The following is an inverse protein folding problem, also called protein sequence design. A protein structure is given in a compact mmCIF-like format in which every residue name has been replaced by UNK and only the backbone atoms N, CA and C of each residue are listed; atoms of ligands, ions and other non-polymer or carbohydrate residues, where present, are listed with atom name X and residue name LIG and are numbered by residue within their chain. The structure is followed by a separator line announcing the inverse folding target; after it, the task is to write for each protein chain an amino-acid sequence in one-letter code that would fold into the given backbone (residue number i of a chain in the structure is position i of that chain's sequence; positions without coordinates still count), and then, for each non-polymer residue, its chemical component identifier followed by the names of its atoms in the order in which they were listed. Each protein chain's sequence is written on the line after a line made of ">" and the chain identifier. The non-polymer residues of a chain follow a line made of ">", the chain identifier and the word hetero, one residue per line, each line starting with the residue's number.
data_IF_662615086105
#
_entry.id   IF_662615086105
#
_cell.length_a   1.000
_cell.length_b   1.000
_cell.length_c   1.000
_cell.angle_alpha   90.00
_cell.angle_beta   90.00
_cell.angle_gamma   90.00
#
_symmetry.space_group_name_H-M   'P 1'
#
loop_
_entity.id
_entity.type
_entity.pdbx_description
1 polymer ?
#
# COMPACT_ATOMS: atom_id res chain seq x y z
N UNK A 1 10.89 -9.80 34.02
CA UNK A 1 11.16 -9.35 32.67
C UNK A 1 12.25 -9.83 31.76
N UNK A 2 12.08 -10.55 30.75
CA UNK A 2 13.09 -10.68 30.04
C UNK A 2 13.96 -10.15 29.29
N UNK A 3 15.28 -10.04 29.44
CA UNK A 3 16.24 -9.32 28.69
C UNK A 3 16.12 -9.87 27.32
N UNK A 4 16.72 -9.05 26.65
CA UNK A 4 16.63 -9.42 24.79
C UNK A 4 16.41 -8.45 23.83
N UNK A 5 15.50 -7.76 23.62
CA UNK A 5 15.39 -6.53 22.79
C UNK A 5 16.12 -5.08 23.24
N UNK A 6 17.24 -5.15 23.43
CA UNK A 6 18.51 -4.06 23.48
C UNK A 6 18.57 -3.13 22.18
N UNK A 7 17.69 -2.26 22.23
CA UNK A 7 17.70 -1.19 20.56
C UNK A 7 18.69 -0.25 21.15
N UNK A 8 19.98 -0.25 20.71
CA UNK A 8 20.77 0.46 20.71
C UNK A 8 20.48 2.19 20.27
N UNK A 9 20.38 3.32 21.30
CA UNK A 9 19.77 4.44 20.78
C UNK A 9 21.04 5.12 20.75
N UNK A 10 21.31 5.37 19.44
CA UNK A 10 22.10 6.68 18.57
C UNK A 10 21.25 7.82 18.14
N UNK A 11 21.84 8.78 19.09
CA UNK A 11 21.41 10.34 18.51
C UNK A 11 22.93 10.90 17.93
N UNK A 12 22.50 10.98 17.06
CA UNK A 12 23.61 12.15 15.99
C UNK A 12 22.86 12.92 15.79
N UNK A 13 23.69 13.87 16.85
CA UNK A 13 23.07 15.81 17.04
C UNK A 13 23.89 16.97 15.91
N UNK A 14 23.00 16.91 14.54
CA UNK A 14 23.77 17.66 13.38
C UNK A 14 23.95 18.73 14.04
N UNK A 15 25.08 19.30 14.58
CA UNK A 15 25.64 20.82 14.57
C UNK A 15 27.60 20.56 14.31
N UNK A 16 27.47 21.10 13.36
CA UNK A 16 29.11 21.57 12.66
C UNK A 16 28.91 21.71 11.68
N UNK A 17 30.23 23.12 11.04
CA UNK A 17 29.93 24.13 9.89
C UNK A 17 30.68 22.71 8.74
N UNK A 18 30.98 21.81 8.88
CA UNK A 18 31.52 21.23 7.27
C UNK A 18 31.02 20.47 6.76
N UNK A 19 29.80 19.76 7.11
CA UNK A 19 29.13 18.48 6.76
C UNK A 19 29.10 17.07 6.22
N UNK A 20 30.09 16.07 7.15
CA UNK A 20 30.27 14.71 6.63
C UNK A 20 29.18 14.19 7.25
N UNK A 21 28.20 14.47 7.82
CA UNK A 21 26.80 13.74 8.16
C UNK A 21 25.91 13.65 7.16
N UNK A 22 25.76 14.60 5.80
CA UNK A 22 25.24 13.78 5.17
C UNK A 22 25.34 12.83 4.17
N UNK A 23 26.36 12.41 4.15
CA UNK A 23 27.40 10.96 3.33
C UNK A 23 26.27 9.83 4.04
N UNK A 24 26.54 9.69 5.79
CA UNK A 24 25.51 9.21 6.30
C UNK A 24 24.40 8.97 6.00
N UNK A 25 23.57 9.57 6.20
CA UNK A 25 22.41 10.19 5.60
C UNK A 25 21.92 9.30 4.40
N UNK A 26 23.04 9.63 3.27
CA UNK A 26 22.63 9.08 2.02
C UNK A 26 23.01 7.52 2.21
N UNK A 27 23.72 7.29 2.83
CA UNK A 27 24.20 5.72 3.01
C UNK A 27 22.76 5.03 3.11
N UNK A 28 22.05 5.57 4.65
CA UNK A 28 20.89 4.75 5.17
C UNK A 28 19.80 5.63 4.58
N UNK A 29 20.08 6.14 2.81
CA UNK A 29 19.25 6.49 2.00
C UNK A 29 18.05 7.52 2.37
N UNK A 30 18.06 8.30 3.74
CA UNK A 30 18.21 9.30 4.22
C UNK A 30 18.23 10.70 3.78
N UNK A 31 17.01 11.63 3.84
CA UNK A 31 17.28 12.49 2.75
C UNK A 31 17.59 14.27 3.81
N UNK A 32 16.93 14.04 4.99
CA UNK A 32 17.70 15.50 5.94
C UNK A 32 16.84 15.31 7.63
N UNK A 33 17.46 15.66 8.18
CA UNK A 33 16.93 15.41 9.27
C UNK A 33 15.75 15.95 9.47
N UNK A 34 15.27 15.76 10.96
CA UNK A 34 15.54 14.15 11.83
C UNK A 34 14.81 13.69 11.02
N UNK A 35 15.78 12.08 11.35
CA UNK A 35 15.99 10.83 10.62
C UNK A 35 16.27 10.02 12.04
N UNK A 36 14.72 9.48 12.34
CA UNK A 36 15.40 7.75 12.96
C UNK A 36 15.13 6.60 12.20
N UNK A 37 15.94 5.89 12.52
CA UNK A 37 15.71 4.32 12.08
C UNK A 37 15.64 3.29 13.22
N UNK A 38 14.86 1.98 12.58
CA UNK A 38 15.59 0.99 13.26
C UNK A 38 16.15 -0.33 12.36
N UNK A 39 17.53 -0.69 12.78
CA UNK A 39 18.33 -1.19 12.18
C UNK A 39 18.35 -2.74 12.41
N UNK A 40 18.39 -3.84 11.98
CA UNK A 40 18.85 -5.61 12.50
C UNK A 40 20.61 -5.23 12.89
N UNK A 41 20.82 -6.36 13.12
CA UNK A 41 22.31 -6.82 14.01
C UNK A 41 23.27 -6.42 12.92
N UNK A 42 22.77 -6.30 12.08
CA UNK A 42 23.81 -6.28 10.60
C UNK A 42 23.98 -4.89 10.47
N UNK A 43 23.26 -3.91 10.87
CA UNK A 43 23.11 -2.48 10.56
C UNK A 43 22.43 -2.27 9.84
N UNK A 44 21.65 -3.36 9.05
CA UNK A 44 21.04 -3.10 8.03
C UNK A 44 19.29 -2.42 8.41
N UNK A 45 19.17 -1.06 7.45
CA UNK A 45 17.81 0.02 8.21
C UNK A 45 16.57 -1.49 7.52
N UNK A 46 15.83 -1.32 8.41
CA UNK A 46 14.58 -2.54 8.59
C UNK A 46 13.40 -1.02 8.62
N UNK A 47 13.15 -0.22 9.45
CA UNK A 47 12.39 0.69 9.66
C UNK A 47 13.54 2.33 9.25
N UNK A 48 12.01 3.37 8.92
CA UNK A 48 12.74 4.99 9.07
C UNK A 48 11.81 5.98 8.99
N UNK A 49 11.49 6.74 9.40
CA UNK A 49 10.54 7.70 9.79
C UNK A 49 10.38 8.69 8.73
N UNK A 50 11.27 8.72 7.67
CA UNK A 50 10.79 8.91 6.00
C UNK A 50 10.56 8.72 4.68
N UNK A 51 10.77 6.80 5.09
CA UNK A 51 9.60 6.04 4.27
C UNK A 51 8.50 6.26 4.62
N UNK A 52 7.51 5.38 3.46
CA UNK A 52 5.82 6.41 3.93
C UNK A 52 5.37 5.17 5.21
N UNK A 53 6.35 4.70 5.62
CA UNK A 53 6.04 3.89 7.19
C UNK A 53 5.49 5.30 8.27
N UNK A 54 4.67 4.92 8.70
CA UNK A 54 3.74 5.97 10.29
C UNK A 54 4.97 5.59 11.42
N UNK A 55 6.18 5.44 10.80
CA UNK A 55 7.39 5.09 12.32
C UNK A 55 7.88 6.64 12.49
N UNK A 56 7.10 7.27 13.96
CA UNK A 56 7.36 8.35 14.20
C UNK A 56 7.60 8.40 15.86
N UNK A 57 8.60 8.31 16.06
CA UNK A 57 9.42 8.48 17.68
C UNK A 57 8.58 8.98 18.63
N UNK A 58 7.44 9.50 18.06
CA UNK A 58 6.65 10.84 18.95
C UNK A 58 6.23 10.56 20.32
N UNK A 59 6.06 8.72 20.70
CA UNK A 59 5.69 8.29 21.91
C UNK A 59 6.44 6.97 22.09
N UNK A 60 6.57 7.17 23.20
CA UNK A 60 7.45 5.48 23.88
C UNK A 60 6.47 4.29 23.08
N UNK A 61 4.96 4.15 23.07
CA UNK A 61 4.12 3.15 22.31
C UNK A 61 4.46 2.86 21.31
N UNK A 62 4.68 3.98 20.65
CA UNK A 62 5.24 4.11 18.90
C UNK A 62 6.57 3.50 18.57
N UNK A 63 7.69 3.99 19.40
CA UNK A 63 8.80 3.26 19.46
C UNK A 63 8.66 1.37 20.01
N UNK A 64 7.78 1.53 20.52
CA UNK A 64 7.84 -0.09 21.02
C UNK A 64 7.21 -0.87 20.10
N UNK A 65 6.38 -0.53 19.37
CA UNK A 65 5.47 -0.99 18.44
C UNK A 65 6.21 -1.45 17.04
N UNK A 66 7.33 -0.07 17.19
CA UNK A 66 8.50 -0.23 15.74
C UNK A 66 9.34 -1.37 16.14
N UNK A 67 9.66 -1.34 17.19
CA UNK A 67 10.67 -2.36 17.56
C UNK A 67 10.35 -3.83 17.49
N UNK A 68 8.68 -3.85 18.20
CA UNK A 68 8.34 -5.26 17.74
C UNK A 68 8.22 -6.02 16.39
N UNK A 69 7.48 -5.27 15.31
CA UNK A 69 7.53 -4.83 14.20
C UNK A 69 9.04 -5.66 13.45
N UNK A 70 10.44 -4.78 13.38
CA UNK A 70 11.28 -5.32 13.19
C UNK A 70 12.03 -6.54 13.80
N UNK A 71 11.79 -6.77 15.60
CA UNK A 71 12.23 -7.92 16.23
C UNK A 71 10.97 -9.33 15.59
N UNK A 72 10.06 -8.57 15.44
CA UNK A 72 9.29 -10.01 14.40
C UNK A 72 10.35 -10.41 12.83
N UNK A 73 10.12 -9.61 12.48
CA UNK A 73 10.93 -9.74 10.87
C UNK A 73 12.24 -10.63 11.17
N UNK A 74 13.02 -9.60 12.29
CA UNK A 74 14.60 -10.87 12.45
C UNK A 74 14.15 -11.90 12.63
N UNK A 75 13.14 -12.55 13.71
CA UNK A 75 13.10 -13.83 14.23
C UNK A 75 12.43 -14.58 12.89
N UNK A 76 11.46 -13.73 11.85
CA UNK A 76 11.02 -14.49 10.82
C UNK A 76 12.44 -14.88 9.81
N UNK A 77 13.13 -13.63 9.78
CA UNK A 77 14.53 -14.11 9.16
C UNK A 77 15.27 -15.66 9.15
N UNK A 78 15.37 -15.36 10.56
CA UNK A 78 16.32 -16.54 11.70
C UNK A 78 15.77 -17.78 10.92
N UNK A 79 14.03 -18.12 11.74
CA UNK A 79 13.50 -19.15 10.44
C UNK A 79 13.80 -19.31 9.45
N UNK A 80 13.59 -18.98 8.36
CA UNK A 80 13.73 -19.13 7.42
C UNK A 80 15.60 -20.41 6.88
N UNK A 81 16.28 -19.21 7.62
CA UNK A 81 17.55 -19.82 7.48
C UNK A 81 17.78 -21.18 8.70
N UNK A 82 16.81 -21.48 8.97
CA UNK A 82 17.32 -22.13 10.07
C UNK A 82 15.96 -23.79 9.98
N UNK A 83 14.90 -23.15 9.05
CA UNK A 83 14.09 -24.26 8.99
C UNK A 83 14.65 -25.30 7.39
N UNK A 84 13.94 -26.63 7.73
CA UNK A 84 14.53 -27.96 7.15
C UNK A 84 13.87 -27.72 5.84
N UNK A 85 14.96 -27.43 4.39
CA UNK A 85 14.38 -27.12 3.33
C UNK A 85 13.12 -27.94 2.69
N UNK A 86 12.30 -27.67 1.98
CA UNK A 86 10.92 -28.31 1.47
C UNK A 86 10.17 -28.43 2.67
N UNK A 87 10.49 -28.22 3.96
CA UNK A 87 9.60 -28.56 5.24
C UNK A 87 8.01 -27.90 5.00
N UNK A 88 7.07 -27.99 5.93
CA UNK A 88 6.06 -27.15 6.04
C UNK A 88 6.60 -26.26 6.93
N UNK A 89 7.06 -26.05 7.60
CA UNK A 89 7.60 -24.55 8.79
C UNK A 89 8.54 -23.93 7.39
N UNK A 90 9.33 -24.40 6.58
CA UNK A 90 10.27 -23.33 5.81
C UNK A 90 9.24 -23.02 4.80
N UNK A 91 7.97 -23.45 4.33
CA UNK A 91 7.22 -23.11 3.45
C UNK A 91 6.00 -21.86 4.33
N UNK A 92 6.39 -22.43 5.46
CA UNK A 92 5.36 -21.27 6.32
C UNK A 92 5.89 -19.95 6.99
N UNK A 93 7.49 -19.91 7.00
CA UNK A 93 8.33 -19.04 7.34
C UNK A 93 8.79 -17.86 5.64
N UNK A 94 8.82 -18.96 4.80
CA UNK A 94 9.15 -17.99 3.37
C UNK A 94 7.81 -17.21 3.31
N UNK A 95 6.62 -17.43 3.17
CA UNK A 95 5.55 -16.77 2.76
C UNK A 95 5.59 -15.43 4.04
N UNK A 96 5.05 -16.24 5.29
CA UNK A 96 5.76 -15.18 6.45
C UNK A 96 6.75 -14.05 6.15
N UNK A 97 8.27 -14.30 5.52
CA UNK A 97 8.99 -13.37 5.73
C UNK A 97 8.52 -12.60 4.57
N UNK A 98 7.74 -13.04 3.31
CA UNK A 98 7.70 -12.44 1.56
C UNK A 98 6.22 -11.48 2.22
N UNK A 99 5.10 -11.27 2.96
CA UNK A 99 3.96 -11.00 3.57
C UNK A 99 4.93 -9.86 4.43
N UNK A 100 5.49 -9.96 5.25
CA UNK A 100 6.19 -8.62 5.98
C UNK A 100 7.62 -7.87 5.51
N UNK A 101 7.91 -8.26 4.52
CA UNK A 101 8.97 -7.46 3.28
C UNK A 101 8.09 -7.00 2.43
N UNK A 102 6.96 -7.21 2.40
CA UNK A 102 6.08 -6.24 1.37
C UNK A 102 5.21 -5.33 2.33
N UNK A 103 4.62 -5.46 3.71
CA UNK A 103 3.98 -4.90 4.70
C UNK A 103 4.96 -3.57 4.79
N UNK A 104 6.55 -4.32 5.19
CA UNK A 104 7.12 -2.81 5.82
C UNK A 104 7.60 -2.02 4.21
N UNK A 105 7.60 -2.51 3.35
CA UNK A 105 7.77 -1.85 2.01
C UNK A 105 9.86 -2.22 1.63
N UNK A 106 10.56 -3.48 2.46
CA UNK A 106 11.55 -3.49 2.07
C UNK A 106 11.87 -3.93 1.26
N UNK A 107 11.39 -4.98 0.25
CA UNK A 107 11.25 -5.80 -0.94
C UNK A 107 9.58 -5.91 -1.52
N UNK A 108 9.96 -5.40 -3.11
CA UNK A 108 8.50 -5.67 -4.04
C UNK A 108 8.44 -6.92 -4.51
N UNK A 109 7.00 -6.94 -3.71
CA UNK A 109 6.44 -8.51 -4.40
C UNK A 109 5.69 -8.33 -5.35
N UNK A 110 5.06 -9.42 -6.40
CA UNK A 110 3.63 -9.48 -7.06
C UNK A 110 2.57 -9.70 -6.22
N UNK A 111 1.48 -8.97 -6.83
CA UNK A 111 -0.06 -9.10 -5.71
C UNK A 111 0.40 -11.14 -5.95
N UNK A 112 0.47 -11.56 -6.70
CA UNK A 112 -0.17 -13.16 -6.70
C UNK A 112 0.91 -14.03 -6.01
N UNK A 113 2.22 -13.32 -5.61
CA UNK A 113 3.28 -14.05 -4.66
C UNK A 113 2.90 -14.21 -3.69
N UNK A 114 2.54 -12.24 -2.92
CA UNK A 114 1.71 -12.47 -1.88
C UNK A 114 -0.02 -12.75 -1.89
N UNK A 115 -0.53 -12.99 -2.30
CA UNK A 115 -2.13 -14.16 -2.88
C UNK A 115 -1.75 -15.22 -2.13
N UNK A 116 -0.38 -16.12 -2.83
CA UNK A 116 -0.11 -17.27 -2.68
C UNK A 116 0.35 -17.90 -0.85
N UNK A 117 1.47 -16.69 -1.18
CA UNK A 117 2.08 -16.66 0.66
C UNK A 117 0.68 -16.43 1.61
N UNK A 118 -0.32 -15.60 1.42
CA UNK A 118 -1.32 -15.53 2.57
C UNK A 118 -2.19 -16.65 2.68
N UNK A 119 -1.94 -17.67 1.77
CA UNK A 119 -2.91 -19.06 2.18
C UNK A 119 -2.32 -20.17 2.11
N UNK A 120 -0.54 -19.68 2.75
CA UNK A 120 0.28 -20.80 3.13
C UNK A 120 -0.26 -21.51 4.89
N UNK A 121 -0.36 -22.46 4.85
CA UNK A 121 -0.99 -23.49 6.07
C UNK A 121 0.53 -22.97 7.41
N UNK A 122 0.12 -22.64 8.18
CA UNK A 122 1.12 -22.36 9.14
C UNK A 122 1.84 -20.88 9.51
N UNK A 123 1.12 -20.16 9.09
CA UNK A 123 1.32 -18.37 8.27
C UNK A 123 0.67 -17.89 9.87
N UNK A 124 0.99 -17.00 10.75
CA UNK A 124 0.40 -16.36 11.54
C UNK A 124 -0.53 -15.03 11.70
N UNK A 125 -1.38 -15.47 12.18
CA UNK A 125 -3.10 -14.91 12.08
C UNK A 125 -2.44 -13.85 12.24
N UNK A 126 -2.08 -13.11 13.13
CA UNK A 126 -1.98 -11.50 13.12
C UNK A 126 -1.12 -11.06 11.95
N UNK A 127 -0.21 -11.42 11.58
CA UNK A 127 0.64 -11.63 10.25
C UNK A 127 -0.69 -11.12 9.65
N UNK A 128 -1.44 -12.59 8.79
CA UNK A 128 -2.24 -12.74 7.53
C UNK A 128 -3.63 -11.14 7.85
N UNK A 129 -3.88 -10.95 9.26
CA UNK A 129 -4.94 -9.65 9.75
C UNK A 129 -4.00 -8.53 9.01
N UNK A 130 -2.88 -8.48 9.57
CA UNK A 130 -2.01 -7.22 8.81
C UNK A 130 -2.00 -6.63 7.48
N UNK A 131 -1.75 -8.06 6.99
CA UNK A 131 -1.23 -8.09 5.39
C UNK A 131 -2.86 -7.95 4.86
N UNK A 132 -3.73 -8.24 5.13
CA UNK A 132 -5.18 -7.76 4.66
C UNK A 132 -5.72 -6.50 4.55
N UNK A 133 -5.25 -6.25 6.34
CA UNK A 133 -5.78 -4.68 6.36
C UNK A 133 -4.34 -3.51 5.59
N UNK A 134 -3.03 -4.04 4.96
CA UNK A 134 -2.38 -3.34 4.16
C UNK A 134 -2.70 -3.79 2.53
N UNK A 135 -3.39 -4.89 2.20
CA UNK A 135 -3.27 -5.31 1.09
C UNK A 135 -4.87 -4.57 0.57
N UNK A 136 -5.80 -4.29 1.54
CA UNK A 136 -6.87 -3.42 1.63
C UNK A 136 -6.69 -2.31 0.25
N UNK A 137 -5.36 -1.36 1.27
CA UNK A 137 -5.44 -0.05 1.27
C UNK A 137 -3.91 0.47 0.54
N UNK A 138 -2.89 -0.13 0.73
CA UNK A 138 -1.53 0.18 0.53
C UNK A 138 -1.53 0.11 -1.16
N UNK A 139 -1.81 -0.78 -1.86
CA UNK A 139 -1.92 -0.67 -3.63
C UNK A 139 -2.59 0.43 -3.97
N UNK A 140 -3.65 1.17 -3.22
CA UNK A 140 -4.29 1.95 -3.92
C UNK A 140 -3.72 3.45 -3.71
N UNK A 141 -3.31 3.25 -2.40
CA UNK A 141 -2.79 4.83 -1.85
C UNK A 141 -1.15 4.58 -2.97
N UNK A 142 -0.16 3.36 -3.03
CA UNK A 142 0.69 4.05 -3.64
C UNK A 142 0.67 3.94 -5.39
N UNK A 143 -0.96 3.78 -6.02
CA UNK A 143 -1.12 4.64 -7.23
C UNK A 143 -1.13 5.88 -7.37
N UNK A 144 -1.84 6.26 -5.99
CA UNK A 144 -2.60 7.47 -6.13
C UNK A 144 -1.35 8.46 -5.86
N UNK A 145 -0.59 7.92 -5.45
CA UNK A 145 0.78 8.79 -4.53
C UNK A 145 1.62 8.78 -6.29
N UNK A 146 2.14 8.28 -7.01
CA UNK A 146 2.57 7.87 -8.27
C UNK A 146 2.34 8.70 -8.99
N UNK A 147 0.43 8.90 -9.30
CA UNK A 147 -0.62 9.38 -10.22
C UNK A 147 0.31 10.89 -9.69
N UNK A 148 -0.55 11.47 -8.71
CA UNK A 148 -0.32 12.74 -7.81
C UNK A 148 1.01 13.37 -8.56
N UNK A 149 2.15 12.70 -8.27
CA UNK A 149 3.75 13.15 -8.60
C UNK A 149 4.03 13.44 -10.10
N UNK A 150 3.37 12.80 -11.22
CA UNK A 150 3.44 12.13 -12.32
C UNK A 150 2.59 13.72 -12.82
N UNK A 151 1.27 13.51 -12.62
CA UNK A 151 0.36 14.01 -13.36
C UNK A 151 1.05 15.99 -12.82
N UNK A 152 1.94 16.11 -11.52
CA UNK A 152 2.50 17.62 -11.35
C UNK A 152 3.32 18.02 -12.22
N UNK A 153 4.11 16.86 -12.79
CA UNK A 153 5.04 17.19 -14.29
C UNK A 153 4.19 16.94 -15.42
N UNK A 154 2.80 16.63 -15.88
CA UNK A 154 2.83 16.41 -17.02
C UNK A 154 1.82 17.63 -17.48
N UNK A 155 1.66 18.00 -18.61
CA UNK A 155 0.52 19.25 -19.29
C UNK A 155 -0.90 18.31 -19.41
N UNK A 156 -1.84 19.21 -20.07
CA UNK A 156 -3.02 19.05 -19.66
C UNK A 156 -3.41 17.48 -21.01
N UNK A 157 -3.02 17.28 -21.82
CA UNK A 157 -2.59 15.96 -22.69
C UNK A 157 -2.24 14.74 -22.01
N UNK A 158 -1.06 15.03 -21.14
CA UNK A 158 -0.54 13.71 -20.67
C UNK A 158 -1.01 13.53 -19.44
N UNK A 159 -1.91 14.55 -18.42
CA UNK A 159 -2.23 14.19 -17.52
C UNK A 159 -3.78 13.01 -17.72
N UNK A 160 -4.39 13.57 -18.90
CA UNK A 160 -5.54 13.01 -19.56
C UNK A 160 -4.80 11.08 -19.22
N UNK A 161 -4.02 11.27 -20.48
CA UNK A 161 -3.33 9.28 -20.64
C UNK A 161 -3.20 9.00 -19.50
N UNK A 162 -2.52 9.71 -18.60
CA UNK A 162 -2.23 9.08 -16.68
C UNK A 162 -3.53 8.66 -16.33
N UNK A 163 -4.62 9.49 -15.86
CA UNK A 163 -5.68 9.28 -15.57
C UNK A 163 -6.33 8.45 -15.64
N UNK A 164 -6.21 7.90 -17.07
CA UNK A 164 -6.45 6.57 -18.29
C UNK A 164 -5.92 5.13 -17.28
N UNK A 165 -4.53 5.76 -17.66
CA UNK A 165 -3.93 4.57 -17.16
C UNK A 165 -4.39 4.25 -15.51
N UNK A 166 -4.39 5.21 -14.69
CA UNK A 166 -4.59 4.74 -13.27
C UNK A 166 -6.18 4.38 -13.24
N UNK A 167 -6.69 4.75 -14.05
CA UNK A 167 -8.19 3.80 -13.86
C UNK A 167 -7.92 2.45 -14.54
N UNK A 168 -7.84 2.01 -14.97
CA UNK A 168 -7.44 0.95 -16.02
C UNK A 168 -6.71 0.00 -14.42
N UNK A 169 -5.69 0.55 -14.20
CA UNK A 169 -5.12 -0.17 -12.79
C UNK A 169 -5.49 -0.23 -11.71
N UNK A 170 -6.56 0.89 -11.48
CA UNK A 170 -7.38 0.57 -10.34
C UNK A 170 -8.51 -0.32 -10.52
N UNK A 171 -9.10 -0.52 -11.90
CA UNK A 171 -10.30 -1.47 -12.10
C UNK A 171 -9.31 -3.09 -11.95
N UNK A 172 -8.25 -3.06 -12.51
CA UNK A 172 -7.54 -4.33 -12.25
C UNK A 172 -7.16 -4.63 -10.75
N UNK A 173 -7.46 -4.21 -10.13
CA UNK A 173 -6.79 -3.88 -8.80
C UNK A 173 -8.45 -4.18 -7.99
N UNK A 174 -9.29 -3.90 -8.89
CA UNK A 174 -10.93 -4.17 -8.09
C UNK A 174 -11.28 -6.15 -8.88
N UNK A 175 -10.44 -6.34 -9.80
CA UNK A 175 -10.65 -7.41 -10.44
C UNK A 175 -10.30 -8.52 -9.51
N UNK A 176 -8.99 -8.32 -8.98
CA UNK A 176 -8.07 -9.08 -8.24
C UNK A 176 -8.23 -9.29 -6.59
N UNK A 177 -9.58 -8.67 -6.08
CA UNK A 177 -10.31 -8.48 -5.51
C UNK A 177 -10.11 -7.14 -4.42
N UNK A 178 -9.11 -6.40 -4.62
CA UNK A 178 -8.94 -5.10 -3.68
C UNK A 178 -10.29 -4.72 -3.43
N UNK A 179 -10.51 -4.53 -2.46
CA UNK A 179 -12.02 -3.63 -2.04
C UNK A 179 -11.78 -3.03 -0.76
N UNK A 180 -11.99 -1.83 -1.10
CA UNK A 180 -12.32 -0.70 -0.12
C UNK A 180 -14.01 0.10 0.37
N UNK A 181 -14.18 -0.83 1.42
CA UNK A 181 -15.27 -0.96 1.84
C UNK A 181 -15.81 0.67 2.95
N UNK A 182 -14.76 1.25 3.43
CA UNK A 182 -14.81 2.17 4.56
C UNK A 182 -14.93 3.49 4.00
N UNK A 183 -16.29 4.09 3.82
CA UNK A 183 -16.40 5.60 3.27
C UNK A 183 -15.64 6.88 4.19
N UNK A 184 -15.17 6.35 5.36
CA UNK A 184 -14.17 7.36 6.21
C UNK A 184 -12.64 7.22 5.94
N UNK A 185 -12.68 6.15 5.04
CA UNK A 185 -11.15 6.43 4.40
C UNK A 185 -11.12 7.55 3.32
N UNK A 186 -9.63 8.46 3.49
CA UNK A 186 -9.49 9.62 3.07
C UNK A 186 -9.94 9.26 1.02
N UNK A 187 -9.19 7.62 1.10
CA UNK A 187 -9.06 7.20 -0.86
C UNK A 187 -10.27 6.76 -1.26
N UNK A 188 -11.21 6.67 -0.65
CA UNK A 188 -12.56 6.10 -0.74
C UNK A 188 -13.15 6.51 -2.59
N UNK A 189 -13.30 7.91 -1.90
CA UNK A 189 -14.03 8.71 -2.92
C UNK A 189 -13.41 8.09 -4.50
N UNK A 190 -11.76 8.51 -4.83
CA UNK A 190 -11.09 8.33 -5.50
C UNK A 190 -10.63 6.85 -5.91
N UNK A 191 -10.93 6.01 -5.05
CA UNK A 191 -10.84 4.69 -5.81
C UNK A 191 -12.09 4.28 -6.58
N UNK A 192 -13.29 4.24 -5.81
CA UNK A 192 -14.52 4.37 -6.70
C UNK A 192 -15.09 4.65 -7.73
N UNK A 193 -14.45 5.96 -7.82
CA UNK A 193 -14.26 7.06 -8.76
C UNK A 193 -13.34 6.42 -10.27
N UNK A 194 -12.48 5.89 -9.85
CA UNK A 194 -11.38 5.12 -11.06
C UNK A 194 -11.84 4.09 -11.16
N UNK A 195 -12.17 3.21 -9.94
CA UNK A 195 -12.58 1.77 -10.79
C UNK A 195 -14.31 1.74 -11.54
N UNK A 196 -14.90 3.09 -11.35
CA UNK A 196 -15.86 2.96 -11.85
C UNK A 196 -15.68 3.19 -13.87
N UNK A 197 -14.53 4.44 -13.28
CA UNK A 197 -14.08 4.88 -14.70
C UNK A 197 -13.11 4.23 -15.73
N UNK A 198 -12.39 3.16 -14.97
CA UNK A 198 -11.75 2.19 -15.40
C UNK A 198 -12.32 1.12 -16.35
N UNK A 199 -13.80 0.70 -15.35
CA UNK A 199 -14.73 -0.03 -16.07
C UNK A 199 -15.64 0.37 -17.25
N UNK A 200 -15.43 1.42 -17.00
CA UNK A 200 -16.24 2.01 -18.74
C UNK A 200 -15.27 1.77 -19.78
N UNK A 201 -14.27 1.93 -19.38
CA UNK A 201 -12.74 2.04 -20.46
C UNK A 201 -12.72 0.76 -20.95
N UNK A 202 -12.91 -0.60 -20.00
CA UNK A 202 -12.80 -1.71 -20.48
C UNK A 202 -14.50 -2.35 -20.75
N UNK A 203 -15.56 -1.70 -20.87
CA UNK A 203 -16.84 -1.86 -21.58
C UNK A 203 -16.98 -3.14 -20.76
N UNK A 204 -17.08 -2.93 -19.24
CA UNK A 204 -17.25 -3.67 -18.15
C UNK A 204 -19.08 -2.91 -17.19
N UNK A 205 -20.47 -3.35 -18.02
CA UNK A 205 -21.18 -2.25 -17.51
C UNK A 205 -21.89 -2.98 -16.04
N UNK A 206 -21.60 -4.24 -15.29
CA UNK A 206 -21.48 -4.84 -14.33
C UNK A 206 -20.58 -4.09 -13.00
N UNK A 207 -19.22 -4.06 -13.31
CA UNK A 207 -18.58 -3.51 -12.48
C UNK A 207 -18.75 -1.87 -12.37
N UNK A 208 -19.08 -0.83 -13.14
CA UNK A 208 -19.23 0.26 -13.37
C UNK A 208 -20.41 0.67 -12.45
N UNK A 209 -21.91 -0.52 -12.86
CA UNK A 209 -23.10 0.08 -12.00
C UNK A 209 -23.15 -0.07 -10.40
N UNK A 210 -21.89 -1.51 -9.93
CA UNK A 210 -21.32 -1.61 -8.61
C UNK A 210 -20.59 -0.67 -8.03
N UNK A 211 -19.74 -0.35 -9.10
CA UNK A 211 -19.08 0.96 -8.33
C UNK A 211 -19.94 2.49 -7.93
N UNK A 212 -20.65 2.57 -9.33
CA UNK A 212 -21.42 3.60 -9.07
C UNK A 212 -22.63 3.34 -7.75
N UNK A 213 -22.98 2.38 -7.73
CA UNK A 213 -24.11 2.43 -6.34
C UNK A 213 -23.73 2.19 -5.30
N UNK A 214 -22.08 1.68 -4.91
CA UNK A 214 -21.54 1.54 -3.76
C UNK A 214 -21.16 3.53 -3.54
N UNK A 215 -21.04 4.09 -4.73
CA UNK A 215 -20.61 5.69 -4.40
C UNK A 215 -21.48 6.44 -4.25
N UNK A 216 -22.62 5.97 -4.55
CA UNK A 216 -23.83 6.83 -4.23
C UNK A 216 -24.47 6.40 -3.16
N UNK A 217 -24.45 5.09 -2.49
CA UNK A 217 -24.78 4.57 -1.09
C UNK A 217 -23.80 5.38 0.28
N UNK A 218 -22.35 5.66 -0.20
CA UNK A 218 -21.74 6.43 0.50
C UNK A 218 -21.91 7.99 0.77
N UNK A 219 -22.07 8.35 -0.53
CA UNK A 219 -22.01 10.01 -0.84
C UNK A 219 -23.57 10.47 -1.59
N UNK A 220 -24.38 9.73 -1.67
CA UNK A 220 -25.50 10.17 -2.31
C UNK A 220 -26.65 11.64 -1.71
N UNK A 221 -26.48 11.54 -0.80
CA UNK A 221 -26.93 12.80 0.20
C UNK A 221 -26.43 14.02 0.08
N UNK A 222 -24.98 14.03 -0.42
CA UNK A 222 -24.13 15.48 -0.79
C UNK A 222 -24.39 16.41 -1.87
N UNK A 223 -25.18 17.17 -1.59
CA UNK A 223 -25.51 17.62 -2.74
C UNK A 223 -24.57 18.13 -3.51
N UNK A 224 -23.28 18.84 -3.50
CA UNK A 224 -22.09 19.08 -3.59
C UNK A 224 -21.36 17.57 -5.36
N UNK A 225 -21.71 16.56 -4.87
CA UNK A 225 -21.40 15.65 -5.16
C UNK A 225 -22.42 15.02 -6.15
N UNK A 226 -23.67 15.94 -6.14
CA UNK A 226 -24.63 15.20 -6.99
C UNK A 226 -24.84 14.99 -8.54
N UNK A 227 -23.86 16.48 -9.27
CA UNK A 227 -23.42 16.55 -10.50
C UNK A 227 -22.75 15.41 -10.57
N UNK A 228 -21.90 15.63 -9.99
CA UNK A 228 -20.57 13.94 -10.04
C UNK A 228 -21.88 13.04 -10.13
N UNK A 229 -22.17 12.36 -9.14
CA UNK A 229 -23.00 10.82 -9.78
C UNK A 229 -23.99 10.99 -10.80
N UNK A 230 -24.57 12.18 -11.17
CA UNK A 230 -25.42 12.28 -12.03
C UNK A 230 -24.39 12.00 -13.78
N UNK A 231 -22.97 12.52 -13.55
CA UNK A 231 -22.38 11.81 -14.84
C UNK A 231 -21.56 11.08 -14.69
N UNK A 232 -21.89 10.55 -13.67
CA UNK A 232 -21.74 8.87 -13.50
C UNK A 232 -22.55 8.14 -14.42
N UNK A 233 -23.74 7.95 -13.93
CA UNK A 233 -24.88 7.81 -14.42
C UNK A 233 -25.20 7.61 -16.00
N UNK A 234 -25.22 8.91 -16.29
CA UNK A 234 -24.98 8.86 -18.35
C UNK A 234 -23.94 7.99 -19.00
N UNK A 235 -23.35 8.66 -18.31
CA UNK A 235 -21.49 7.11 -18.73
C UNK A 235 -22.22 5.78 -18.80
N UNK A 236 -22.54 5.54 -17.97
CA UNK A 236 -23.27 3.91 -17.78
C UNK A 236 -23.95 4.00 -18.46
N UNK A 237 -25.23 4.56 -18.16
CA UNK A 237 -26.26 4.48 -19.74
C UNK A 237 -26.25 4.67 -21.00
N UNK A 238 -24.93 5.05 -21.77
CA UNK A 238 -24.61 5.64 -22.73
C UNK A 238 -23.44 4.08 -23.10
N UNK A 239 -22.93 3.62 -22.30
CA UNK A 239 -22.08 2.36 -22.53
C UNK A 239 -23.23 1.18 -22.51
N UNK A 240 -24.14 1.24 -21.68
CA UNK A 240 -25.36 0.35 -22.19
C UNK A 240 -25.92 0.24 -23.58
N UNK A 241 -26.16 1.70 -24.03
CA UNK A 241 -26.82 1.73 -25.56
C UNK A 241 -25.53 1.39 -26.38
N UNK A 242 -24.65 2.03 -26.54
CA UNK A 242 -23.45 1.51 -27.20
C UNK A 242 -23.36 -0.42 -27.25
N UNK A 243 -23.24 -1.02 -26.23
CA UNK A 243 -23.25 -2.47 -26.32
C UNK A 243 -24.62 -3.09 -26.94
N UNK A 244 -25.71 -2.69 -26.75
CA UNK A 244 -27.04 -3.00 -27.48
C UNK A 244 -26.42 -2.56 -29.10
N UNK A 245 -26.35 -1.17 -29.34
CA UNK A 245 -25.56 -1.37 -30.67
C UNK A 245 -25.08 -2.41 -31.43
N UNK A 246 -23.93 -2.14 -30.72
CA UNK A 246 -22.57 -3.73 -31.27
C UNK A 246 -23.15 -5.24 -31.49
N UNK A 247 -24.22 -5.78 -30.37
CA UNK A 247 -24.93 -6.80 -30.46
C UNK A 247 -25.94 -6.99 -31.90
N UNK A 248 -26.09 -5.86 -32.65
CA UNK A 248 -26.95 -6.19 -34.09
C UNK A 248 -26.25 -6.31 -35.22
#
# INVERSE_FOLDING_TARGET
>A
MASGDFVPYVNISARLQDKPDQELLREIGARSFPTTVVMDADGKVILRNDTGGNFRPDAEKRVRAAVEVASELVKVRARVKSAEPGSAEASASEASLLLLEAILEIKESTREALKKASQVTGVDQNLLERYQRWSAYQPINKILQNYVREARASDAEGRKILYLNVSLEMYDLYMDGTRLNDARISLFSDYWRLVFDGAISKKDPKVAEESLQIYRRAFGSRPDLKPRINRMSSRLSSLREELKGDSK
#
